data_IF_847893613984
#
_entry.id   IF_847893613984
#
_cell.length_a   1.000
_cell.length_b   1.000
_cell.length_c   1.000
_cell.angle_alpha   90.00
_cell.angle_beta   90.00
_cell.angle_gamma   90.00
#
_symmetry.space_group_name_H-M   'P 1'
#
loop_
_entity.id
_entity.type
_entity.pdbx_description
1 polymer ?
#
# COMPACT_ATOMS: atom_id res chain seq x y z
N UNK A 1 20.41 -29.21 -6.55
CA UNK A 1 18.72 -28.84 -6.08
C UNK A 1 18.53 -30.44 -5.65
N UNK A 2 17.98 -30.14 -4.20
CA UNK A 2 17.84 -31.73 -3.71
C UNK A 2 16.17 -31.93 -4.14
N UNK A 3 16.32 -33.50 -3.95
CA UNK A 3 14.81 -33.59 -4.30
C UNK A 3 13.95 -34.00 -3.14
N UNK A 4 12.40 -33.73 -3.25
CA UNK A 4 11.74 -33.67 -2.00
C UNK A 4 11.71 -34.76 -1.38
N UNK A 5 12.24 -36.12 -1.52
CA UNK A 5 12.75 -37.21 -0.46
C UNK A 5 13.43 -37.05 0.33
N UNK A 6 14.61 -36.35 -0.72
CA UNK A 6 15.94 -35.86 0.75
C UNK A 6 15.43 -34.91 1.62
N UNK A 7 14.60 -33.70 0.94
CA UNK A 7 14.30 -32.48 1.80
C UNK A 7 13.58 -33.05 2.96
N UNK A 8 12.42 -33.94 2.47
CA UNK A 8 11.44 -34.49 3.76
C UNK A 8 12.48 -35.53 4.85
N UNK A 9 13.34 -36.15 4.27
CA UNK A 9 14.36 -36.54 5.13
C UNK A 9 15.81 -36.16 6.04
N UNK A 10 16.22 -35.22 5.03
CA UNK A 10 16.87 -34.36 6.21
C UNK A 10 16.13 -33.32 7.22
N UNK A 11 14.97 -32.65 6.79
CA UNK A 11 13.89 -32.25 7.72
C UNK A 11 13.35 -32.86 9.01
N UNK A 12 13.09 -34.28 8.65
CA UNK A 12 13.22 -35.03 9.70
C UNK A 12 14.08 -35.40 10.82
N UNK A 13 15.32 -35.88 9.83
CA UNK A 13 16.47 -35.77 10.83
C UNK A 13 16.93 -34.35 11.89
N UNK A 14 16.84 -33.22 11.06
CA UNK A 14 16.62 -32.29 11.76
C UNK A 14 15.99 -31.94 13.11
N UNK A 15 14.44 -32.25 13.17
CA UNK A 15 13.43 -31.87 14.38
C UNK A 15 14.05 -33.05 15.06
N UNK A 16 14.36 -34.83 14.64
CA UNK A 16 14.60 -35.51 15.69
C UNK A 16 16.22 -34.56 16.67
N UNK A 17 16.89 -33.95 16.12
CA UNK A 17 17.55 -33.27 16.41
C UNK A 17 17.71 -31.98 17.20
N UNK A 18 16.54 -32.07 17.42
CA UNK A 18 15.52 -30.39 17.77
C UNK A 18 16.10 -29.65 17.56
N UNK A 19 17.20 -29.41 16.29
CA UNK A 19 17.60 -28.12 15.63
C UNK A 19 16.16 -27.00 15.04
N UNK A 20 16.83 -25.84 15.14
CA UNK A 20 16.09 -25.19 14.55
C UNK A 20 15.21 -24.90 13.52
N UNK A 21 14.25 -24.96 13.48
CA UNK A 21 13.41 -24.94 12.13
C UNK A 21 12.78 -23.66 11.36
N UNK A 22 12.67 -22.66 11.89
CA UNK A 22 12.34 -21.22 11.62
C UNK A 22 13.24 -21.30 10.53
N UNK A 23 12.51 -20.88 9.17
CA UNK A 23 13.20 -20.46 8.13
C UNK A 23 14.20 -19.89 8.27
N UNK A 24 14.34 -18.74 9.12
CA UNK A 24 15.98 -17.79 9.60
C UNK A 24 17.18 -18.41 9.92
N UNK A 25 16.53 -19.36 10.70
CA UNK A 25 17.53 -20.52 11.25
C UNK A 25 17.94 -21.07 10.03
N UNK A 26 17.20 -22.36 9.28
CA UNK A 26 17.33 -23.05 8.52
C UNK A 26 18.47 -22.96 7.43
N UNK A 27 18.03 -21.45 6.74
CA UNK A 27 18.59 -20.24 5.57
C UNK A 27 20.03 -20.27 6.40
N UNK A 28 20.57 -20.00 7.54
CA UNK A 28 22.03 -20.10 7.89
C UNK A 28 22.62 -21.24 8.15
N UNK A 29 22.03 -22.03 8.74
CA UNK A 29 22.49 -23.61 8.94
C UNK A 29 22.63 -24.23 7.50
N UNK A 30 21.70 -24.52 7.20
CA UNK A 30 21.50 -25.07 5.71
C UNK A 30 20.84 -24.50 4.20
N UNK A 31 21.35 -23.90 3.98
CA UNK A 31 20.88 -22.72 3.32
C UNK A 31 20.64 -23.22 1.59
N UNK A 32 20.80 -24.44 1.23
CA UNK A 32 20.87 -25.65 -0.11
C UNK A 32 19.28 -26.29 0.25
N UNK A 33 18.90 -26.46 1.66
CA UNK A 33 17.79 -27.70 2.33
C UNK A 33 16.63 -26.09 2.03
N UNK A 34 16.80 -24.80 2.74
CA UNK A 34 16.00 -23.82 2.16
C UNK A 34 15.45 -23.70 0.13
N UNK A 35 17.08 -23.09 -0.28
CA UNK A 35 16.80 -23.17 -1.72
C UNK A 35 15.95 -24.12 -2.57
N UNK A 36 16.38 -25.66 -2.49
CA UNK A 36 15.66 -26.64 -2.61
C UNK A 36 13.98 -26.47 -2.47
N UNK A 37 13.88 -26.53 -1.06
CA UNK A 37 12.66 -26.18 -0.55
C UNK A 37 11.69 -25.33 -1.54
N UNK A 38 12.61 -23.91 -2.05
CA UNK A 38 11.48 -23.01 -2.51
C UNK A 38 11.72 -23.03 -3.96
N UNK A 39 12.48 -23.93 -4.44
CA UNK A 39 12.67 -23.75 -6.03
C UNK A 39 12.23 -25.34 -6.66
N UNK A 40 11.04 -25.94 -5.63
CA UNK A 40 10.16 -26.79 -6.57
C UNK A 40 9.11 -26.28 -6.73
N UNK A 41 8.18 -26.99 -8.41
CA UNK A 41 7.48 -26.80 -9.05
C UNK A 41 6.36 -27.97 -9.15
N UNK A 42 4.99 -27.84 -8.82
CA UNK A 42 4.96 -26.25 -8.12
C UNK A 42 5.47 -25.98 -6.90
N UNK A 43 5.09 -24.71 -6.64
CA UNK A 43 5.51 -24.05 -5.65
C UNK A 43 5.24 -25.18 -3.80
N UNK A 44 6.24 -25.31 -3.30
CA UNK A 44 5.98 -25.87 -2.11
C UNK A 44 6.03 -24.82 -0.65
N UNK A 45 7.26 -24.34 -0.56
CA UNK A 45 7.46 -23.25 0.55
C UNK A 45 7.67 -23.99 1.44
N UNK A 46 8.31 -23.64 2.35
CA UNK A 46 8.93 -24.39 3.72
C UNK A 46 7.74 -25.08 4.35
N UNK A 47 6.84 -23.71 4.67
CA UNK A 47 5.21 -24.55 5.80
C UNK A 47 4.87 -26.19 5.20
N UNK A 48 4.60 -25.87 3.73
CA UNK A 48 4.38 -27.14 3.20
C UNK A 48 5.32 -28.39 3.57
N UNK A 49 6.45 -27.90 3.59
CA UNK A 49 7.78 -28.86 3.15
C UNK A 49 7.97 -29.71 4.37
N UNK A 50 7.87 -28.60 5.71
CA UNK A 50 7.32 -29.22 6.76
C UNK A 50 5.99 -30.67 7.06
N UNK A 51 4.96 -30.02 6.69
CA UNK A 51 3.34 -30.49 6.44
C UNK A 51 3.74 -31.92 5.89
N UNK A 52 4.53 -31.86 4.75
CA UNK A 52 4.93 -33.38 4.35
C UNK A 52 5.93 -33.85 4.71
N UNK A 53 6.79 -33.21 5.94
CA UNK A 53 7.71 -34.16 6.37
C UNK A 53 7.18 -34.10 7.88
N UNK A 54 5.56 -34.67 8.11
CA UNK A 54 5.25 -35.11 9.29
C UNK A 54 5.37 -34.00 10.18
N UNK A 55 5.53 -32.33 10.31
CA UNK A 55 6.32 -31.74 11.09
C UNK A 55 5.16 -30.54 11.50
N UNK A 56 4.71 -30.78 12.42
CA UNK A 56 3.45 -29.23 12.71
C UNK A 56 4.62 -28.15 12.64
N UNK A 57 4.46 -27.29 11.90
CA UNK A 57 4.76 -25.83 12.30
C UNK A 57 4.99 -25.66 13.82
N UNK A 58 3.44 -25.41 14.39
CA UNK A 58 3.88 -25.29 16.04
C UNK A 58 4.86 -26.26 16.92
N UNK A 59 5.34 -26.96 16.71
CA UNK A 59 6.04 -28.28 17.50
C UNK A 59 7.61 -27.70 17.05
N UNK A 60 8.35 -27.22 15.90
CA UNK A 60 9.22 -27.17 16.04
C UNK A 60 9.93 -25.73 16.78
N UNK A 61 11.00 -26.53 16.76
CA UNK A 61 12.26 -25.30 17.74
C UNK A 61 12.26 -23.76 16.73
N UNK A 62 12.44 -22.85 17.47
CA UNK A 62 12.62 -21.96 16.47
C UNK A 62 13.54 -21.13 17.13
N UNK A 63 14.51 -20.11 16.91
CA UNK A 63 15.87 -19.53 17.30
C UNK A 63 15.93 -17.98 16.49
N UNK A 64 16.00 -17.45 16.86
CA UNK A 64 16.40 -16.09 16.48
C UNK A 64 17.53 -15.14 17.53
N UNK A 65 18.55 -14.75 15.99
CA UNK A 65 19.74 -14.35 16.48
C UNK A 65 19.72 -13.07 17.10
N UNK A 66 20.04 -12.66 18.80
CA UNK A 66 19.60 -11.27 19.19
C UNK A 66 20.96 -10.38 19.09
N UNK A 67 21.97 -10.86 17.93
CA UNK A 67 22.69 -9.80 17.31
C UNK A 67 22.69 -9.66 15.66
N UNK A 68 23.33 -8.76 15.54
CA UNK A 68 23.82 -8.41 14.11
C UNK A 68 25.97 -8.61 14.17
N UNK A 69 26.36 -8.90 13.43
CA UNK A 69 27.96 -8.77 12.59
C UNK A 69 27.92 -8.04 11.93
N UNK A 70 28.87 -6.36 12.56
CA UNK A 70 29.55 -5.45 11.05
C UNK A 70 30.56 -6.02 10.22
N UNK A 71 29.93 -5.99 8.70
CA UNK A 71 30.52 -6.98 8.09
C UNK A 71 32.22 -5.98 7.68
N UNK A 72 32.13 -5.09 8.35
CA UNK A 72 33.91 -4.11 8.33
C UNK A 72 34.32 -4.57 9.63
N UNK A 73 34.37 -4.80 10.77
CA UNK A 73 35.09 -5.27 11.93
C UNK A 73 34.85 -6.03 12.71
N UNK A 74 33.70 -6.85 12.52
CA UNK A 74 33.08 -7.74 12.79
C UNK A 74 32.48 -8.01 14.25
N UNK A 75 32.38 -6.52 14.32
CA UNK A 75 32.04 -6.44 16.52
C UNK A 75 30.11 -6.64 16.03
N UNK A 76 30.01 -7.72 17.49
CA UNK A 76 28.50 -8.50 17.38
C UNK A 76 27.75 -7.28 18.10
N UNK A 77 26.40 -6.57 17.97
CA UNK A 77 25.59 -5.93 19.10
C UNK A 77 23.90 -6.09 17.80
N UNK A 78 23.34 -5.66 19.25
CA UNK A 78 22.09 -5.09 18.43
C UNK A 78 21.62 -4.78 17.48
N UNK A 79 21.70 -3.72 16.84
CA UNK A 79 21.67 -3.00 15.65
C UNK A 79 23.11 -1.88 15.43
N UNK A 80 23.51 -2.44 13.90
CA UNK A 80 24.06 -1.22 13.48
C UNK A 80 23.38 0.03 13.35
N UNK A 81 23.88 0.51 14.03
CA UNK A 81 23.06 2.38 14.06
C UNK A 81 24.31 3.23 13.62
N UNK A 82 24.04 4.53 13.19
CA UNK A 82 24.94 5.78 12.95
C UNK A 82 25.69 5.88 14.05
N UNK A 83 25.77 5.56 15.14
CA UNK A 83 26.65 5.70 16.33
C UNK A 83 28.04 4.59 15.86
N UNK A 84 27.80 3.38 15.57
CA UNK A 84 28.28 2.26 15.74
C UNK A 84 29.16 2.14 13.72
N UNK A 85 28.52 3.29 12.85
CA UNK A 85 28.75 2.91 11.24
C UNK A 85 29.37 4.17 11.01
N UNK A 86 29.08 5.42 11.42
CA UNK A 86 29.37 6.64 11.12
C UNK A 86 30.56 7.35 11.86
N UNK A 87 30.77 6.98 13.70
CA UNK A 87 31.75 7.37 14.16
C UNK A 87 33.06 6.40 14.22
N UNK A 88 32.28 5.18 13.65
CA UNK A 88 34.02 3.95 14.12
C UNK A 88 34.51 3.45 12.29
N UNK A 89 33.63 3.67 11.05
CA UNK A 89 34.12 3.60 10.21
C UNK A 89 34.17 4.73 9.01
N UNK A 90 33.41 5.60 9.40
CA UNK A 90 32.92 6.83 8.92
C UNK A 90 31.99 6.69 7.66
N UNK A 91 31.22 5.86 7.56
CA UNK A 91 30.75 5.46 6.36
C UNK A 91 28.73 5.14 7.23
N UNK A 92 27.92 6.20 5.96
CA UNK A 92 26.71 6.42 6.66
C UNK A 92 25.93 5.18 6.29
N UNK A 93 24.49 4.67 7.30
CA UNK A 93 24.13 3.48 7.37
C UNK A 93 23.91 3.04 5.49
N UNK A 94 23.05 4.17 4.51
CA UNK A 94 22.60 3.94 3.26
C UNK A 94 23.67 3.45 2.46
N UNK A 95 25.04 3.64 2.57
CA UNK A 95 26.21 3.45 2.25
C UNK A 95 26.81 2.13 2.69
N UNK A 96 26.39 1.76 3.83
CA UNK A 96 27.02 0.79 4.24
C UNK A 96 25.88 -0.75 4.03
N UNK A 97 24.66 -0.60 3.64
CA UNK A 97 23.47 -1.23 2.91
C UNK A 97 24.18 -1.40 1.45
N UNK A 98 24.83 -0.69 0.62
CA UNK A 98 24.97 -0.71 -0.92
C UNK A 98 26.02 -0.84 -0.82
N UNK A 99 26.95 -1.39 -0.03
CA UNK A 99 28.76 -2.04 -0.11
C UNK A 99 27.66 -3.32 0.59
N UNK A 100 26.94 -3.50 1.31
CA UNK A 100 26.95 -5.15 2.14
C UNK A 100 25.06 -4.84 1.69
N UNK A 101 24.89 -5.25 0.62
CA UNK A 101 23.47 -5.65 0.76
C UNK A 101 22.77 -6.74 1.14
N UNK A 102 23.56 -7.92 1.61
CA UNK A 102 22.38 -8.76 2.46
C UNK A 102 22.75 -8.64 3.70
N UNK A 103 23.54 -7.47 4.33
CA UNK A 103 23.55 -7.07 5.65
C UNK A 103 22.65 -6.42 7.01
N UNK A 104 22.09 -7.23 7.51
CA UNK A 104 21.01 -7.11 8.55
C UNK A 104 21.73 -6.16 9.44
N UNK A 105 20.82 -4.51 9.52
CA UNK A 105 21.09 -3.90 10.45
C UNK A 105 20.69 -3.65 11.63
N UNK A 106 19.64 -5.23 11.90
CA UNK A 106 18.92 -5.16 13.76
C UNK A 106 18.69 -6.47 13.50
N UNK A 107 19.08 -6.79 14.68
CA UNK A 107 18.77 -8.09 15.65
C UNK A 107 17.87 -8.88 14.94
N UNK A 108 17.24 -9.98 14.60
CA UNK A 108 16.47 -11.05 14.32
C UNK A 108 15.34 -10.69 15.51
N UNK A 109 15.62 -10.85 17.44
CA UNK A 109 15.01 -10.94 18.02
C UNK A 109 14.91 -8.93 17.75
N UNK A 110 14.94 -8.54 17.56
CA UNK A 110 14.01 -6.78 17.08
C UNK A 110 13.73 -6.76 15.88
N UNK A 111 13.85 -7.34 15.08
CA UNK A 111 13.04 -7.65 13.78
C UNK A 111 11.84 -8.70 14.16
N UNK A 112 11.60 -9.23 14.99
CA UNK A 112 10.43 -9.93 15.18
C UNK A 112 9.00 -9.45 15.30
N UNK A 113 8.34 -10.00 14.65
CA UNK A 113 7.19 -9.10 14.03
C UNK A 113 6.43 -9.13 15.03
N UNK A 114 5.60 -8.50 15.78
CA UNK A 114 4.90 -8.15 16.43
C UNK A 114 3.02 -7.89 15.90
N UNK A 115 2.34 -8.73 15.84
CA UNK A 115 1.03 -8.10 15.26
C UNK A 115 0.46 -7.29 15.85
N UNK A 116 -0.10 -5.62 15.24
CA UNK A 116 -0.77 -4.81 16.27
C UNK A 116 -2.36 -5.08 15.71
N UNK A 117 -2.94 -5.87 14.68
CA UNK A 117 -3.81 -6.00 14.22
C UNK A 117 -4.24 -7.63 14.47
N UNK A 118 -6.02 -7.60 14.24
CA UNK A 118 -6.43 -9.07 13.94
C UNK A 118 -5.81 -9.70 12.52
N UNK A 119 -5.25 -10.75 12.56
CA UNK A 119 -5.10 -11.13 11.31
C UNK A 119 -6.13 -12.21 11.15
N UNK A 120 -5.95 -12.41 9.24
CA UNK A 120 -6.99 -13.82 8.93
C UNK A 120 -6.41 -15.16 9.21
N UNK A 121 -5.21 -15.33 9.51
CA UNK A 121 -4.73 -16.44 9.69
C UNK A 121 -3.13 -16.22 10.99
N UNK A 122 -3.16 -16.96 12.01
CA UNK A 122 -1.91 -16.52 12.73
C UNK A 122 -0.60 -16.30 11.44
N UNK A 123 0.13 -15.45 12.89
CA UNK A 123 1.83 -16.01 12.50
C UNK A 123 2.46 -16.69 12.51
N UNK A 124 2.70 -17.30 11.35
CA UNK A 124 3.31 -18.72 12.53
C UNK A 124 5.24 -18.59 12.57
N UNK A 125 5.83 -17.72 11.25
CA UNK A 125 6.91 -17.66 11.50
C UNK A 125 7.06 -16.26 12.49
N UNK A 126 8.24 -16.06 13.01
CA UNK A 126 8.20 -15.13 13.84
C UNK A 126 8.91 -13.56 12.73
N UNK A 127 9.49 -14.31 11.77
CA UNK A 127 10.36 -12.78 10.88
C UNK A 127 9.37 -12.88 9.54
N UNK A 128 8.92 -11.44 9.43
CA UNK A 128 8.52 -11.26 8.20
C UNK A 128 9.52 -11.06 6.86
N UNK A 129 10.02 -12.35 6.66
CA UNK A 129 11.03 -12.67 5.39
C UNK A 129 10.54 -12.76 3.66
N UNK A 130 11.24 -12.54 2.99
CA UNK A 130 10.61 -12.87 1.67
C UNK A 130 10.00 -13.95 1.33
N UNK A 131 10.81 -15.24 1.86
CA UNK A 131 10.60 -16.82 1.83
C UNK A 131 9.09 -16.52 2.72
N UNK A 132 8.85 -16.33 3.74
CA UNK A 132 8.14 -16.19 4.59
C UNK A 132 6.82 -15.79 4.34
N UNK A 133 6.98 -14.72 3.49
CA UNK A 133 5.84 -13.98 2.44
C UNK A 133 5.55 -14.36 1.62
N UNK A 134 6.23 -15.23 1.25
CA UNK A 134 5.69 -16.58 -0.39
C UNK A 134 5.07 -17.69 0.44
N UNK A 135 5.53 -18.03 1.00
CA UNK A 135 5.03 -19.06 1.93
C UNK A 135 3.39 -18.66 2.39
N UNK A 136 3.13 -17.74 3.15
CA UNK A 136 2.48 -16.99 3.45
C UNK A 136 1.12 -17.04 2.75
N UNK A 137 1.52 -16.39 1.45
CA UNK A 137 0.46 -16.36 0.53
C UNK A 137 0.22 -17.82 -0.31
N UNK A 138 0.76 -18.23 -0.34
CA UNK A 138 0.88 -19.94 -1.25
C UNK A 138 -0.31 -19.97 -0.25
N UNK A 139 0.21 -20.40 1.19
CA UNK A 139 -0.81 -20.92 2.27
C UNK A 139 -2.12 -20.22 2.49
N UNK A 140 -2.49 -19.53 2.03
CA UNK A 140 -3.78 -18.11 1.69
C UNK A 140 -4.11 -19.33 0.47
N UNK A 141 -3.55 -18.99 -0.35
CA UNK A 141 -4.44 -19.63 -1.69
C UNK A 141 -4.59 -21.18 -1.25
N UNK A 142 -3.83 -22.01 -0.66
CA UNK A 142 -4.41 -23.52 -0.66
C UNK A 142 -5.65 -23.74 0.34
N UNK A 143 -5.58 -22.51 1.40
CA UNK A 143 -6.95 -22.04 2.45
C UNK A 143 -8.00 -21.68 1.79
N UNK A 144 -8.38 -21.35 0.37
CA UNK A 144 -9.28 -21.11 -0.49
C UNK A 144 -9.28 -19.42 -0.61
N UNK A 145 -8.54 -18.74 0.50
CA UNK A 145 -8.21 -17.50 0.81
C UNK A 145 -7.87 -16.62 -1.11
N UNK A 146 -8.55 -15.57 -1.27
CA UNK A 146 -8.42 -14.92 -2.54
C UNK A 146 -7.19 -14.41 -2.56
N UNK A 147 -5.97 -14.29 -2.81
CA UNK A 147 -4.97 -14.21 -2.97
C UNK A 147 -4.62 -12.04 -4.01
N UNK A 148 -5.43 -12.33 -4.19
CA UNK A 148 -5.60 -11.12 -5.35
C UNK A 148 -5.32 -9.90 -4.55
N UNK A 149 -4.50 -8.84 -4.91
CA UNK A 149 -3.72 -7.67 -4.06
C UNK A 149 -4.89 -6.80 -3.04
N UNK A 150 -6.07 -6.48 -3.84
CA UNK A 150 -7.14 -5.81 -3.13
C UNK A 150 -7.49 -6.75 -1.67
N UNK A 151 -7.61 -8.23 -1.83
CA UNK A 151 -8.53 -8.62 -0.70
C UNK A 151 -7.17 -8.87 0.65
N UNK A 152 -5.81 -8.98 0.21
CA UNK A 152 -4.76 -8.72 1.17
C UNK A 152 -4.57 -7.55 1.61
N UNK A 153 -5.01 -6.36 1.22
CA UNK A 153 -4.20 -4.92 1.66
C UNK A 153 -5.65 -4.70 2.48
N UNK A 154 -6.93 -5.63 2.01
CA UNK A 154 -8.08 -4.64 3.15
C UNK A 154 -7.74 -5.54 4.17
N UNK A 155 -7.17 -6.95 4.64
CA UNK A 155 -7.32 -7.79 5.53
C UNK A 155 -6.00 -8.08 6.30
N UNK A 156 -5.29 -7.88 5.57
CA UNK A 156 -3.59 -7.83 6.12
C UNK A 156 -2.81 -6.81 5.43
N UNK A 157 -3.03 -5.89 6.22
CA UNK A 157 -2.13 -4.62 5.58
C UNK A 157 -0.66 -4.58 5.67
N UNK A 158 -0.29 -5.20 7.15
CA UNK A 158 1.11 -5.69 7.42
C UNK A 158 1.43 -6.49 6.26
N UNK A 159 0.67 -7.72 5.96
CA UNK A 159 1.32 -8.62 5.11
C UNK A 159 2.08 -7.74 3.29
N UNK A 160 0.61 -7.06 3.03
CA UNK A 160 0.73 -6.38 1.54
C UNK A 160 2.11 -5.33 2.02
N UNK A 161 2.23 -4.53 2.91
CA UNK A 161 3.75 -3.83 3.46
C UNK A 161 4.64 -4.27 3.05
N UNK A 162 4.51 -5.23 4.13
CA UNK A 162 6.12 -5.91 4.13
C UNK A 162 6.86 -6.88 2.23
N UNK A 163 5.62 -7.43 1.85
CA UNK A 163 5.18 -7.71 0.42
C UNK A 163 6.09 -6.72 -0.59
N UNK A 164 5.80 -5.49 -0.49
CA UNK A 164 5.78 -4.39 -1.21
C UNK A 164 7.47 -4.22 -1.11
N UNK A 165 7.74 -3.88 0.52
CA UNK A 165 8.81 -3.23 0.66
C UNK A 165 10.13 -4.76 0.51
N UNK A 166 9.79 -5.82 0.55
CA UNK A 166 11.12 -6.95 0.45
C UNK A 166 11.06 -8.06 -0.73
N UNK A 167 10.07 -7.79 -1.42
CA UNK A 167 10.02 -8.09 -3.17
C UNK A 167 9.58 -7.52 -3.72
N UNK A 168 8.78 -6.02 -3.73
CA UNK A 168 8.95 -5.33 -4.54
C UNK A 168 7.17 -5.50 -4.69
N UNK A 169 7.05 -6.44 -5.68
CA UNK A 169 5.71 -6.33 -6.85
C UNK A 169 5.08 -7.70 -6.02
N UNK A 170 3.95 -7.13 -6.18
CA UNK A 170 2.47 -7.93 -6.20
C UNK A 170 2.77 -9.66 -6.89
N UNK A 171 2.77 -9.16 -8.43
CA UNK A 171 2.60 -10.20 -9.62
C UNK A 171 4.24 -11.41 -9.22
N UNK A 172 5.31 -10.20 -9.08
CA UNK A 172 6.77 -11.46 -8.74
C UNK A 172 5.95 -12.35 -7.74
N UNK A 173 5.12 -12.23 -6.42
CA UNK A 173 4.74 -13.14 -5.82
C UNK A 173 4.16 -14.16 -6.26
N UNK A 174 2.89 -13.68 -6.79
CA UNK A 174 2.52 -14.90 -7.78
C UNK A 174 3.08 -16.04 -8.36
N UNK A 175 3.78 -15.17 -9.16
CA UNK A 175 4.92 -15.72 -10.45
C UNK A 175 5.60 -16.90 -9.36
N UNK A 176 6.28 -16.24 -8.40
CA UNK A 176 7.07 -17.41 -7.77
C UNK A 176 6.35 -18.16 -7.10
N UNK A 177 5.16 -18.12 -6.85
CA UNK A 177 4.21 -19.19 -6.17
C UNK A 177 3.44 -20.14 -7.06
N UNK A 178 4.28 -20.15 -8.02
CA UNK A 178 3.28 -20.93 -9.36
C UNK A 178 1.87 -20.37 -9.76
N UNK A 179 1.44 -19.30 -9.33
CA UNK A 179 -0.03 -18.75 -9.71
C UNK A 179 0.32 -17.73 -10.75
N UNK A 180 -0.46 -17.68 -12.29
CA UNK A 180 -0.38 -16.42 -13.11
C UNK A 180 -1.17 -15.70 -12.68
N UNK A 181 -0.79 -14.55 -12.41
CA UNK A 181 -1.27 -13.41 -12.25
C UNK A 181 -2.37 -12.63 -12.78
N UNK A 182 -2.66 -12.96 -14.02
CA UNK A 182 -3.61 -12.42 -14.59
C UNK A 182 -4.87 -13.49 -14.44
N UNK A 183 -5.29 -15.09 -13.70
CA UNK A 183 -6.12 -15.09 -13.58
C UNK A 183 -6.62 -15.03 -11.96
N UNK A 184 -5.35 -14.86 -11.33
CA UNK A 184 -5.54 -14.21 -9.48
C UNK A 184 -5.84 -12.62 -9.23
N UNK A 185 -4.97 -11.60 -10.37
CA UNK A 185 -5.94 -10.48 -10.52
C UNK A 185 -7.12 -10.91 -10.65
N UNK A 186 -8.27 -10.70 -9.81
CA UNK A 186 -9.57 -10.13 -10.28
C UNK A 186 -9.76 -9.55 -11.76
N UNK A 187 -9.33 -9.75 -12.94
CA UNK A 187 -9.55 -9.36 -14.09
C UNK A 187 -10.70 -8.65 -14.36
N UNK A 188 -10.66 -6.92 -13.55
CA UNK A 188 -11.71 -6.70 -13.99
C UNK A 188 -11.40 -6.52 -16.08
N UNK A 189 -11.97 -7.44 -16.70
CA UNK A 189 -11.91 -7.70 -17.84
C UNK A 189 -11.36 -6.89 -18.54
N UNK A 190 -10.03 -7.29 -19.65
CA UNK A 190 -9.24 -5.68 -20.60
C UNK A 190 -10.44 -5.29 -21.23
N UNK A 191 -11.93 -4.83 -21.38
CA UNK A 191 -12.71 -4.45 -21.72
C UNK A 191 -13.75 -3.58 -20.30
N UNK A 192 -13.15 -3.82 -19.44
CA UNK A 192 -14.09 -3.34 -18.18
C UNK A 192 -13.60 -1.66 -18.07
N UNK A 193 -12.70 -1.15 -18.93
CA UNK A 193 -12.43 0.18 -18.76
C UNK A 193 -12.60 0.73 -20.36
N UNK A 194 -13.29 -0.01 -21.37
CA UNK A 194 -13.93 0.65 -22.27
C UNK A 194 -14.52 2.04 -21.97
N UNK A 195 -14.61 3.10 -22.84
CA UNK A 195 -15.02 4.38 -22.53
C UNK A 195 -17.00 3.78 -22.69
N UNK A 196 -17.68 2.65 -23.15
CA UNK A 196 -18.71 2.56 -22.91
C UNK A 196 -18.98 1.72 -21.26
N UNK A 197 -17.95 1.18 -20.69
CA UNK A 197 -18.29 0.22 -19.42
C UNK A 197 -17.88 1.50 -18.42
N UNK A 198 -16.84 2.32 -18.74
CA UNK A 198 -16.86 4.03 -17.86
C UNK A 198 -18.35 4.64 -17.89
N UNK A 199 -19.18 4.79 -18.80
CA UNK A 199 -20.38 5.32 -19.38
C UNK A 199 -21.54 4.71 -18.41
N UNK A 200 -21.84 3.23 -18.94
CA UNK A 200 -22.67 2.53 -18.09
C UNK A 200 -21.75 2.87 -16.54
N UNK A 201 -21.35 2.65 -15.99
CA UNK A 201 -20.75 2.41 -14.54
C UNK A 201 -21.32 4.08 -13.87
N UNK A 202 -20.93 4.95 -14.49
CA UNK A 202 -21.36 6.17 -14.48
C UNK A 202 -22.74 6.61 -14.46
N UNK A 203 -23.30 6.10 -15.43
CA UNK A 203 -24.99 5.91 -15.39
C UNK A 203 -25.48 5.76 -14.28
N UNK A 204 -25.24 4.29 -13.97
CA UNK A 204 -25.77 3.18 -12.88
C UNK A 204 -25.56 4.20 -11.27
N UNK A 205 -24.27 4.10 -11.25
CA UNK A 205 -24.11 5.32 -9.97
C UNK A 205 -24.74 6.36 -10.00
N UNK A 206 -25.20 6.94 -10.83
CA UNK A 206 -26.21 8.03 -10.80
C UNK A 206 -27.70 8.03 -10.66
N UNK A 207 -28.02 7.01 -11.01
CA UNK A 207 -29.17 6.45 -10.96
C UNK A 207 -29.47 6.17 -9.69
N UNK A 208 -28.72 5.24 -9.08
CA UNK A 208 -28.51 4.42 -7.72
C UNK A 208 -28.64 5.55 -6.38
N UNK A 209 -27.87 6.99 -7.15
CA UNK A 209 -28.42 8.42 -5.90
C UNK A 209 -26.96 8.11 -5.35
N UNK A 210 -25.75 7.60 -5.95
CA UNK A 210 -24.41 7.46 -5.44
C UNK A 210 -24.19 8.59 -6.00
N UNK A 211 -23.03 9.64 -4.60
CA UNK A 211 -22.36 10.59 -4.64
C UNK A 211 -21.36 10.54 -5.59
N UNK A 212 -21.21 11.26 -6.87
CA UNK A 212 -19.92 10.35 -7.32
C UNK A 212 -18.89 11.91 -7.91
N UNK A 213 -18.57 12.48 -6.41
CA UNK A 213 -17.78 13.43 -6.59
C UNK A 213 -16.35 12.99 -5.83
N UNK A 214 -15.30 13.41 -6.53
CA UNK A 214 -14.12 13.15 -5.93
C UNK A 214 -13.09 12.30 -5.31
N UNK A 215 -13.79 13.29 -4.16
CA UNK A 215 -13.69 12.91 -2.78
C UNK A 215 -14.01 11.24 -2.32
N UNK A 216 -15.45 11.47 -2.24
CA UNK A 216 -15.81 9.96 -2.16
C UNK A 216 -15.42 9.04 -3.08
N UNK A 217 -15.36 9.40 -4.28
CA UNK A 217 -14.91 7.65 -5.42
C UNK A 217 -13.47 7.23 -4.64
N UNK A 218 -12.62 8.44 -4.62
CA UNK A 218 -11.62 7.96 -3.83
C UNK A 218 -11.75 7.39 -2.53
N UNK A 219 -12.25 7.69 -1.84
CA UNK A 219 -12.33 6.91 -0.11
C UNK A 219 -13.32 5.50 0.00
N UNK A 220 -14.05 5.61 -1.45
CA UNK A 220 -15.14 3.70 -1.66
C UNK A 220 -13.88 3.43 -1.93
N UNK A 221 -13.89 1.88 -0.97
CA UNK A 221 -12.59 1.30 -1.68
C UNK A 221 -12.74 0.39 -3.12
N UNK A 222 -12.22 0.85 -3.98
CA UNK A 222 -12.49 0.19 -5.63
C UNK A 222 -12.52 1.25 -6.41
N UNK A 223 -12.86 2.25 -6.51
CA UNK A 223 -13.33 3.14 -7.27
C UNK A 223 -12.01 4.48 -7.61
N UNK A 224 -11.09 4.46 -6.63
CA UNK A 224 -10.05 5.07 -7.64
C UNK A 224 -9.75 4.80 -8.45
N UNK A 225 -9.30 3.56 -9.09
CA UNK A 225 -9.55 3.24 -10.29
C UNK A 225 -10.77 4.02 -11.25
N UNK A 226 -11.76 4.36 -11.39
CA UNK A 226 -12.97 4.77 -11.70
C UNK A 226 -12.62 6.25 -12.20
N UNK A 227 -11.92 7.11 -11.33
CA UNK A 227 -11.74 8.46 -11.26
C UNK A 227 -10.27 8.58 -11.95
N UNK A 228 -9.22 8.21 -12.01
CA UNK A 228 -8.01 7.67 -12.37
C UNK A 228 -8.41 7.46 -14.14
N UNK A 229 -9.31 6.12 -14.74
CA UNK A 229 -9.22 6.03 -15.74
C UNK A 229 -10.14 6.65 -16.81
N UNK A 230 -10.96 7.18 -15.71
CA UNK A 230 -11.95 7.87 -16.68
C UNK A 230 -11.05 9.40 -16.77
N UNK A 231 -10.31 10.17 -16.25
CA UNK A 231 -9.47 10.68 -16.50
C UNK A 231 -8.08 10.59 -18.22
N UNK A 232 -7.84 9.34 -17.99
CA UNK A 232 -7.29 8.61 -18.98
C UNK A 232 -7.84 8.21 -20.32
N UNK A 233 -8.77 7.38 -20.51
CA UNK A 233 -9.77 7.66 -21.48
C UNK A 233 -10.09 8.50 -22.02
N UNK A 234 -10.93 10.02 -21.19
CA UNK A 234 -11.86 10.79 -22.11
C UNK A 234 -11.33 12.36 -21.72
N UNK A 235 -9.86 12.17 -21.14
CA UNK A 235 -8.58 13.79 -21.06
C UNK A 235 -9.27 14.24 -19.18
N UNK A 236 -10.57 14.12 -19.29
CA UNK A 236 -10.93 14.09 -17.71
C UNK A 236 -11.98 13.79 -17.40
N UNK A 237 -12.19 13.81 -15.47
CA UNK A 237 -13.51 12.69 -15.21
C UNK A 237 -14.90 13.94 -15.59
N UNK A 238 -14.38 14.97 -15.61
CA UNK A 238 -15.79 16.05 -16.23
C UNK A 238 -15.98 15.31 -17.80
N UNK A 239 -14.78 15.44 -18.51
CA UNK A 239 -15.46 14.76 -19.95
C UNK A 239 -16.15 13.37 -19.96
N UNK A 240 -15.94 12.54 -18.75
CA UNK A 240 -16.39 11.13 -18.60
C UNK A 240 -17.88 11.67 -18.44
N UNK A 241 -17.90 12.20 -17.49
CA UNK A 241 -19.38 12.89 -16.63
C UNK A 241 -20.49 12.64 -17.65
N UNK A 242 -19.94 13.88 -19.23
CA UNK A 242 -20.48 14.55 -19.87
C UNK A 242 -21.15 13.60 -20.86
N UNK A 243 -19.95 12.35 -21.53
CA UNK A 243 -20.52 11.44 -22.06
C UNK A 243 -21.05 10.42 -21.44
N UNK A 244 -21.29 10.43 -20.13
CA UNK A 244 -22.42 9.06 -19.55
C UNK A 244 -23.29 10.15 -19.53
N UNK A 245 -23.95 11.56 -20.09
CA UNK A 245 -24.97 12.33 -20.00
C UNK A 245 -25.56 13.15 -18.61
N UNK A 246 -24.31 12.71 -17.74
CA UNK A 246 -24.75 13.50 -16.35
C UNK A 246 -23.86 14.82 -15.98
N UNK A 247 -24.59 16.29 -15.98
CA UNK A 247 -23.82 17.08 -15.84
C UNK A 247 -22.52 17.36 -14.69
N UNK A 248 -21.57 17.75 -15.00
CA UNK A 248 -20.78 17.75 -13.87
C UNK A 248 -20.67 19.18 -12.81
N UNK A 249 -21.73 19.87 -12.88
CA UNK A 249 -21.74 20.76 -12.14
C UNK A 249 -22.61 20.15 -10.81
N UNK A 250 -23.41 19.22 -10.98
CA UNK A 250 -23.82 18.34 -10.10
C UNK A 250 -22.71 17.39 -8.85
N UNK A 251 -21.73 17.28 -9.77
CA UNK A 251 -21.10 16.12 -8.99
C UNK A 251 -19.33 16.93 -8.37
N UNK A 252 -19.44 18.25 -9.20
CA UNK A 252 -17.91 19.02 -8.56
C UNK A 252 -18.32 19.17 -7.50
N UNK A 253 -16.64 19.60 -6.41
CA UNK A 253 -16.59 19.41 -5.44
C UNK A 253 -17.11 21.23 -4.92
N UNK A 254 -17.77 21.91 -6.42
CA UNK A 254 -18.21 22.91 -6.33
C UNK A 254 -20.13 22.80 -6.03
N UNK A 255 -20.53 21.84 -6.55
CA UNK A 255 -21.87 21.52 -5.84
C UNK A 255 -22.09 21.17 -4.58
N UNK A 256 -20.70 20.86 -3.56
CA UNK A 256 -21.15 21.09 -2.10
C UNK A 256 -21.25 22.33 -1.45
N UNK A 257 -21.38 23.68 -2.29
CA UNK A 257 -20.97 25.11 -2.08
C UNK A 257 -22.08 25.97 -1.40
N UNK A 258 -23.48 25.26 -1.66
CA UNK A 258 -24.82 26.00 -1.77
C UNK A 258 -24.87 26.88 -0.58
N UNK A 259 -24.19 26.59 0.56
CA UNK A 259 -24.46 27.27 2.08
C UNK A 259 -23.04 27.70 1.83
N UNK A 260 -21.63 27.33 1.64
CA UNK A 260 -20.82 28.11 1.34
C UNK A 260 -20.22 29.44 0.28
N UNK A 261 -21.47 29.25 -0.50
CA UNK A 261 -21.37 30.59 -1.21
C UNK A 261 -22.13 31.40 -1.17
N UNK A 262 -23.81 31.10 -0.14
CA UNK A 262 -24.26 31.88 0.40
C UNK A 262 -23.61 32.64 1.40
N UNK A 263 -22.82 31.89 2.26
CA UNK A 263 -22.41 32.04 3.59
C UNK A 263 -20.85 33.75 2.78
N UNK A 264 -20.13 33.19 1.33
CA UNK A 264 -19.32 34.22 1.08
C UNK A 264 -19.80 35.16 0.43
N UNK A 265 -21.55 35.13 0.13
CA UNK A 265 -21.99 36.34 -0.88
C UNK A 265 -22.07 36.85 0.57
N UNK A 266 -22.82 36.82 1.60
CA UNK A 266 -23.53 37.27 2.37
C UNK A 266 -22.55 38.44 3.07
N UNK A 267 -20.78 37.40 3.09
CA UNK A 267 -19.54 38.46 4.01
C UNK A 267 -19.26 39.38 2.75
N UNK A 268 -19.27 38.98 1.18
CA UNK A 268 -19.11 40.29 0.56
C UNK A 268 -19.60 41.15 0.29
N UNK A 269 -21.29 40.96 0.42
CA UNK A 269 -22.15 42.45 0.57
C UNK A 269 -22.01 43.20 1.93
N UNK A 270 -21.56 42.65 3.03
CA UNK A 270 -21.42 42.92 4.37
C UNK A 270 -20.43 43.73 4.27
N UNK A 271 -19.18 42.90 3.45
CA UNK A 271 -17.35 43.99 3.76
C UNK A 271 -17.96 45.41 2.75
N UNK A 272 -18.39 45.18 1.69
CA UNK A 272 -18.22 46.70 0.25
C UNK A 272 -19.10 47.46 1.14
N UNK A 273 -20.27 47.33 2.33
CA UNK A 273 -20.85 48.39 3.05
C UNK A 273 -20.16 49.00 4.00
N UNK A 274 -18.83 48.75 4.11
CA UNK A 274 -17.91 48.71 5.53
C UNK A 274 -16.81 50.42 4.91
N UNK A 275 -16.58 51.55 5.58
CA UNK A 275 -15.68 52.09 5.67
C UNK A 275 -14.24 51.71 4.77
N UNK A 276 -13.68 52.40 4.33
CA UNK A 276 -12.49 51.92 3.33
C UNK A 276 -11.71 51.06 4.42
N UNK A 277 -10.93 52.20 5.77
CA UNK A 277 -10.28 51.60 6.61
C UNK A 277 -10.58 50.04 7.47
N UNK A 278 -12.10 49.69 7.36
CA UNK A 278 -12.28 47.97 7.53
C UNK A 278 -13.24 47.48 6.80
N UNK A 279 -13.56 47.91 5.52
CA UNK A 279 -13.41 47.39 3.93
C UNK A 279 -12.06 46.38 3.45
N UNK A 280 -10.78 47.06 3.36
CA UNK A 280 -9.85 46.67 3.41
C UNK A 280 -9.66 44.88 4.76
N UNK A 281 -9.69 45.11 5.90
CA UNK A 281 -9.29 44.16 6.93
C UNK A 281 -9.93 43.38 6.49
N UNK A 282 -11.58 43.24 6.06
CA UNK A 282 -12.65 42.52 5.81
C UNK A 282 -12.24 41.32 4.46
N UNK A 283 -11.91 42.19 3.33
CA UNK A 283 -11.36 41.51 2.53
C UNK A 283 -10.10 40.74 2.70
N UNK A 284 -9.44 41.10 3.46
CA UNK A 284 -8.41 40.22 4.05
C UNK A 284 -8.62 38.95 4.04
N UNK A 285 -9.75 39.17 5.40
CA UNK A 285 -10.24 38.10 6.28
C UNK A 285 -10.82 37.08 5.53
N UNK A 286 -11.74 37.42 4.32
CA UNK A 286 -12.66 36.80 3.08
C UNK A 286 -11.61 36.12 2.11
N UNK A 287 -10.58 36.68 1.83
CA UNK A 287 -9.75 35.68 1.06
C UNK A 287 -9.05 34.93 1.57
N UNK A 288 -8.39 35.05 2.92
CA UNK A 288 -7.71 33.76 4.01
C UNK A 288 -8.91 32.70 3.95
N UNK A 289 -10.28 32.85 4.53
CA UNK A 289 -11.44 31.86 5.17
C UNK A 289 -11.92 31.14 3.76
N UNK A 290 -12.16 32.18 2.28
CA UNK A 290 -12.62 31.49 1.30
C UNK A 290 -11.72 31.37 -0.01
N UNK A 291 -10.55 30.89 0.20
CA UNK A 291 -9.39 30.82 -1.09
C UNK A 291 -9.94 30.16 -2.04
N UNK A 292 -10.65 28.91 -1.48
CA UNK A 292 -11.19 27.44 -2.13
C UNK A 292 -12.37 27.78 -2.90
N UNK A 293 -12.96 29.19 -2.66
CA UNK A 293 -14.41 29.83 -3.27
C UNK A 293 -13.77 30.40 -4.41
N UNK A 294 -12.50 31.20 -4.28
CA UNK A 294 -11.58 32.56 -4.82
C UNK A 294 -11.05 31.40 -5.77
N UNK A 295 -10.33 30.30 -6.50
CA UNK A 295 -9.64 29.54 -7.01
C UNK A 295 -11.60 28.78 -7.85
N UNK A 296 -11.97 28.46 -6.72
CA UNK A 296 -13.00 28.17 -7.60
C UNK A 296 -14.04 28.57 -8.92
N UNK A 297 -14.24 29.74 -8.39
CA UNK A 297 -15.26 30.59 -9.19
C UNK A 297 -14.60 31.55 -9.87
N UNK A 298 -13.33 32.61 -9.23
CA UNK A 298 -12.78 33.47 -9.52
C UNK A 298 -11.65 33.09 -11.01
N UNK A 299 -11.46 31.77 -11.03
CA UNK A 299 -9.99 30.97 -11.81
C UNK A 299 -8.94 31.57 -10.34
N UNK A 300 -9.28 31.62 -9.05
CA UNK A 300 -7.56 31.94 -7.95
C UNK A 300 -7.37 33.43 -8.02
N UNK A 301 -8.25 34.38 -8.94
CA UNK A 301 -8.05 35.96 -8.86
C UNK A 301 -8.91 36.57 -8.00
N UNK A 302 -8.26 37.42 -7.17
CA UNK A 302 -9.29 38.34 -6.36
C UNK A 302 -9.94 39.28 -6.69
N UNK A 303 -9.03 39.74 -8.13
CA UNK A 303 -9.85 41.03 -9.29
C UNK A 303 -10.78 41.02 -9.97
N UNK A 304 -11.09 39.29 -10.53
CA UNK A 304 -11.91 38.93 -10.98
C UNK A 304 -13.61 39.12 -9.88
N UNK A 305 -13.24 38.61 -8.37
CA UNK A 305 -14.20 38.39 -7.15
C UNK A 305 -14.49 40.25 -7.48
N UNK A 306 -13.31 41.04 -7.09
CA UNK A 306 -14.01 42.44 -7.32
C UNK A 306 -15.09 43.19 -8.20
N UNK A 307 -14.43 42.92 -9.15
CA UNK A 307 -15.18 42.72 -10.92
C UNK A 307 -16.89 42.77 -10.70
N UNK A 308 -17.12 41.57 -10.21
CA UNK A 308 -18.01 40.67 -10.07
C UNK A 308 -18.87 41.12 -9.21
N UNK A 309 -18.21 41.84 -8.01
CA UNK A 309 -18.64 42.66 -7.55
C UNK A 309 -18.84 44.28 -7.41
N UNK A 310 -18.41 44.47 -8.71
CA UNK A 310 -18.33 46.08 -8.66
C UNK A 310 -17.83 47.03 -7.83
N UNK A 311 -16.89 46.33 -7.23
CA UNK A 311 -16.06 47.37 -6.12
C UNK A 311 -14.87 48.31 -6.83
N UNK A 312 -15.15 49.53 -6.28
CA UNK A 312 -14.12 50.39 -7.33
C UNK A 312 -14.65 50.68 -8.84
N UNK A 313 -15.89 50.69 -8.98
CA UNK A 313 -16.40 51.18 -10.25
C UNK A 313 -16.97 52.33 -9.74
N UNK A 314 -16.76 53.79 -8.98
CA UNK A 314 -16.76 54.98 -9.04
C UNK A 314 -16.35 55.72 -10.66
#
# INVERSE_FOLDING_TARGET
>A
MLSKKQITSQIKRLFLKRQPLNISAVKRSHPQLIESAYAQTPFWGWRATLEDSDVEYSSINTELLDYVTCNICGQRMKALGGLHLEYRHNIQPSEYVTEFPEAEMRSEVQRAYKPKAKLIMPHWEPLATPEYILDRVAYFHSQGIEVNQRNILLNEPSLMRSAMLLIGSWDDILVKISLDPKDIRHSVPDGTYSKDHIISTLQRLHSEGHDLTCSNLKLAAGTTTLFARSAREFGSYNQALKAAGIDPVLYSPYALFDKTLKRFDRRMKAAIKRPPDRREKAFIRIRKEFGNVISARYAGSWNHVLEAYQVGKE
#
